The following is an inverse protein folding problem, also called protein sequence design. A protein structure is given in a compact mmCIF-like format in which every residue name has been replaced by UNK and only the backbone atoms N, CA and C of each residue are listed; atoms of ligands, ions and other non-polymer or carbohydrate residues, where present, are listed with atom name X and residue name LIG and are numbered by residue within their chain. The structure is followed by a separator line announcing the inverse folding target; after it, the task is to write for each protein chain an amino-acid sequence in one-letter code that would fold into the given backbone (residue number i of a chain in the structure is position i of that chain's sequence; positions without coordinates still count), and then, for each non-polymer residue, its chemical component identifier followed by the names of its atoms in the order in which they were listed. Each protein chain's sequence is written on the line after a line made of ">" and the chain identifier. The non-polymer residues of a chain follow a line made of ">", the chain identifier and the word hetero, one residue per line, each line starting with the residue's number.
data_IF_017510271833
#
_entry.id   IF_017510271833
#
_cell.length_a   1.000
_cell.length_b   1.000
_cell.length_c   1.000
_cell.angle_alpha   90.00
_cell.angle_beta   90.00
_cell.angle_gamma   90.00
#
_symmetry.space_group_name_H-M   'P 1'
#
loop_
_entity.id
_entity.type
_entity.pdbx_description
1 polymer ?
#
# COMPACT_ATOMS: atom_id res chain seq x y z
N UNK A 1 -16.30 -0.08 14.03
CA UNK A 1 -16.06 -0.19 12.86
C UNK A 1 -17.39 0.19 12.47
N UNK A 2 -17.40 1.40 11.45
CA UNK A 2 -17.76 2.21 10.87
C UNK A 2 -17.81 1.42 9.43
N UNK A 3 -19.44 1.63 8.79
CA UNK A 3 -19.40 1.41 7.74
C UNK A 3 -18.54 1.63 6.33
N UNK A 4 -18.10 3.14 6.40
CA UNK A 4 -17.08 3.44 5.56
C UNK A 4 -15.65 2.33 5.75
N UNK A 5 -15.23 2.41 6.93
CA UNK A 5 -14.10 1.52 7.41
C UNK A 5 -14.45 0.25 6.68
N UNK A 6 -15.22 -0.33 6.49
CA UNK A 6 -15.04 -1.90 6.29
C UNK A 6 -15.60 -1.46 4.78
N UNK A 7 -16.35 -0.94 3.84
CA UNK A 7 -15.97 -0.48 2.63
C UNK A 7 -14.26 -0.81 2.21
N UNK A 8 -13.40 0.21 3.13
CA UNK A 8 -12.02 0.25 2.63
C UNK A 8 -11.20 -0.96 2.65
N UNK A 9 -11.56 -1.43 4.34
CA UNK A 9 -10.98 -3.24 3.69
C UNK A 9 -11.37 -4.26 3.13
N UNK A 10 -12.54 -3.90 2.60
CA UNK A 10 -12.78 -4.82 1.64
C UNK A 10 -12.30 -4.54 0.39
N UNK A 11 -11.92 -3.13 -0.35
CA UNK A 11 -10.75 -2.49 -1.01
C UNK A 11 -9.70 -2.94 -1.07
N UNK A 12 -9.34 -3.09 0.11
CA UNK A 12 -7.65 -2.96 0.66
C UNK A 12 -7.61 -4.75 -0.06
N UNK A 13 -8.51 -5.92 1.29
CA UNK A 13 -8.38 -7.00 0.53
C UNK A 13 -8.71 -7.54 -0.80
N UNK A 14 -9.47 -6.58 -1.57
CA UNK A 14 -9.21 -6.87 -3.29
C UNK A 14 -8.15 -6.57 -3.80
N UNK A 15 -7.42 -5.59 -3.41
CA UNK A 15 -6.03 -5.66 -4.17
C UNK A 15 -5.18 -6.64 -3.46
N UNK A 16 -4.69 -6.84 -2.51
CA UNK A 16 -4.06 -7.69 -1.92
C UNK A 16 -4.38 -8.99 -2.59
N UNK A 17 -5.72 -9.77 -2.62
CA UNK A 17 -5.82 -10.74 -3.56
C UNK A 17 -5.43 -11.20 -5.05
N UNK A 18 -5.55 -9.34 -5.77
CA UNK A 18 -5.19 -9.12 -7.34
C UNK A 18 -3.70 -9.22 -6.60
N UNK A 19 -2.72 -8.88 -6.21
CA UNK A 19 -1.95 -8.53 -6.20
C UNK A 19 -0.98 -10.09 -6.04
N UNK A 20 -1.74 -11.18 -5.55
CA UNK A 20 -1.43 -12.42 -5.26
C UNK A 20 -1.39 -13.10 -6.73
N UNK A 21 -2.38 -13.31 -7.35
CA UNK A 21 -2.66 -13.48 -8.56
C UNK A 21 -1.92 -13.03 -9.81
N UNK A 22 -1.52 -11.92 -9.77
CA UNK A 22 -0.59 -11.01 -10.38
C UNK A 22 0.58 -11.58 -10.51
N UNK A 23 1.21 -11.65 -9.03
CA UNK A 23 2.72 -12.53 -9.16
C UNK A 23 2.65 -13.48 -9.55
N UNK A 24 1.40 -14.67 -9.10
CA UNK A 24 1.74 -15.97 -9.96
C UNK A 24 1.62 -16.13 -11.73
N UNK A 25 1.13 -14.60 -11.96
CA UNK A 25 0.66 -15.09 -14.01
C UNK A 25 2.26 -13.84 -14.28
N UNK A 26 3.33 -13.53 -13.25
CA UNK A 26 4.30 -12.82 -13.45
C UNK A 26 3.93 -11.15 -14.20
N UNK A 27 2.96 -10.67 -13.71
CA UNK A 27 2.18 -9.21 -14.09
C UNK A 27 3.20 -8.28 -13.28
N UNK A 28 4.34 -8.31 -13.47
CA UNK A 28 5.01 -7.38 -11.65
C UNK A 28 4.49 -6.39 -11.69
N UNK A 29 4.39 -5.03 -12.87
CA UNK A 29 4.09 -3.67 -12.52
C UNK A 29 2.48 -3.62 -12.01
N UNK A 30 1.40 -3.87 -12.42
CA UNK A 30 0.33 -4.34 -12.37
C UNK A 30 0.40 -5.01 -11.06
N UNK A 31 1.08 -6.02 -10.28
CA UNK A 31 1.03 -6.46 -8.95
C UNK A 31 1.44 -5.60 -7.96
N UNK A 32 2.06 -4.93 -8.10
CA UNK A 32 2.92 -3.82 -7.29
C UNK A 32 1.92 -2.71 -7.31
N UNK A 33 1.04 -2.50 -8.43
CA UNK A 33 0.23 -1.55 -8.21
C UNK A 33 -1.00 -1.92 -7.01
N UNK A 34 -0.83 -2.93 -7.23
CA UNK A 34 -2.28 -3.61 -6.40
C UNK A 34 -1.61 -3.53 -4.96
N UNK A 35 -0.75 -3.92 -4.79
CA UNK A 35 0.48 -4.00 -3.58
C UNK A 35 -0.34 -2.19 -2.69
N UNK A 36 0.62 -1.38 -3.44
CA UNK A 36 0.65 -0.28 -3.06
C UNK A 36 -0.89 0.39 -2.37
N UNK A 37 -1.57 -0.18 -3.68
CA UNK A 37 -2.92 0.14 -3.48
C UNK A 37 -4.14 -0.17 -2.66
N UNK A 38 -3.39 -1.59 -2.05
CA UNK A 38 -3.97 -2.51 -0.46
C UNK A 38 -3.39 -1.82 0.62
N UNK A 39 -1.94 -1.18 0.49
CA UNK A 39 -1.21 -0.72 1.95
C UNK A 39 -2.38 0.97 1.94
N UNK A 40 -2.17 1.30 0.87
CA UNK A 40 -2.77 3.01 1.11
C UNK A 40 -4.19 2.38 1.60
N UNK A 41 -5.62 1.86 1.35
CA UNK A 41 -6.72 1.77 1.46
C UNK A 41 -6.69 1.16 2.97
N UNK A 42 -5.51 0.14 3.43
CA UNK A 42 -5.62 -0.31 5.12
C UNK A 42 -5.13 1.03 5.65
N UNK A 43 -4.19 1.98 5.38
CA UNK A 43 -3.80 3.26 6.32
C UNK A 43 -5.23 3.83 6.46
N UNK A 44 -5.83 4.36 5.09
CA UNK A 44 -6.97 5.02 5.02
C UNK A 44 -8.44 4.40 5.75
N UNK A 45 -8.25 3.40 6.17
CA UNK A 45 -9.29 2.65 6.87
C UNK A 45 -9.13 2.81 8.30
N UNK A 46 -7.71 3.13 8.70
CA UNK A 46 -6.91 3.41 10.20
C UNK A 46 -7.47 4.77 10.31
N UNK A 47 -7.41 5.41 9.49
CA UNK A 47 -7.50 7.05 9.78
C UNK A 47 -9.68 7.90 9.85
N UNK A 48 -10.20 6.80 8.62
CA UNK A 48 -11.30 6.88 8.77
C UNK A 48 -12.05 6.51 10.34
N UNK A 49 -11.34 5.38 10.40
CA UNK A 49 -11.98 4.63 12.13
C UNK A 49 -11.79 5.57 13.26
N UNK A 50 -10.53 5.88 13.14
CA UNK A 50 -9.71 6.52 14.30
C UNK A 50 -10.15 8.39 14.64
N UNK A 51 -10.20 8.77 13.35
CA UNK A 51 -9.79 10.54 13.09
C UNK A 51 -11.69 10.65 12.52
N UNK A 52 -12.21 9.83 11.80
CA UNK A 52 -13.03 10.58 10.82
C UNK A 52 -12.62 11.47 9.66
N UNK A 53 -11.32 11.03 9.43
CA UNK A 53 -10.75 11.91 8.48
C UNK A 53 -10.53 11.32 6.78
N UNK A 54 -10.69 11.48 5.91
CA UNK A 54 -10.45 11.06 4.64
C UNK A 54 -9.15 11.92 4.15
N UNK A 55 -8.04 11.67 3.94
CA UNK A 55 -6.84 12.18 3.31
C UNK A 55 -7.03 11.53 1.88
N UNK A 56 -7.04 12.96 0.94
CA UNK A 56 -6.63 12.63 -0.72
C UNK A 56 -5.46 12.63 -1.02
N UNK A 57 -4.82 11.74 -0.60
CA UNK A 57 -3.13 11.44 -1.01
C UNK A 57 -3.19 10.42 -1.47
N UNK A 58 -1.81 9.85 -2.47
CA UNK A 58 -1.17 8.65 -2.40
C UNK A 58 0.04 8.13 -1.55
N UNK A 59 0.63 9.18 -0.73
CA UNK A 59 1.86 8.92 0.00
C UNK A 59 1.42 7.80 1.07
N UNK A 60 1.94 7.16 0.88
CA UNK A 60 1.72 5.96 2.14
C UNK A 60 2.80 7.19 3.35
N UNK A 61 4.18 7.83 2.50
CA UNK A 61 4.56 8.51 3.90
C UNK A 61 3.96 9.48 4.69
N UNK A 62 3.27 10.00 4.29
CA UNK A 62 2.01 11.31 4.46
C UNK A 62 1.13 10.25 5.41
N UNK A 63 0.38 9.68 4.82
CA UNK A 63 -0.24 8.39 5.99
C UNK A 63 0.31 7.65 6.67
N UNK A 64 1.20 7.53 6.98
CA UNK A 64 1.55 6.63 8.16
C UNK A 64 2.36 8.07 9.51
N UNK A 65 2.72 8.61 8.57
CA UNK A 65 3.11 10.15 9.42
C UNK A 65 2.18 10.58 10.87
N UNK A 66 0.79 10.84 9.16
CA UNK A 66 -0.55 11.28 10.29
C UNK A 66 -0.81 10.12 11.05
N UNK A 67 -1.03 8.77 10.99
CA UNK A 67 -0.91 7.91 11.86
C UNK A 67 -0.48 7.36 13.41
N UNK A 68 1.44 7.70 12.94
CA UNK A 68 1.99 7.89 13.79
C UNK A 68 2.04 9.30 15.11
N UNK A 69 1.15 10.12 14.59
CA UNK A 69 1.01 11.55 15.39
C UNK A 69 -0.06 11.09 16.32
N UNK A 70 -1.10 10.25 15.71
CA UNK A 70 -2.24 9.57 16.53
C UNK A 70 -2.34 8.23 17.70
N UNK A 71 -0.41 7.95 17.82
CA UNK A 71 0.13 6.71 18.51
C UNK A 71 -0.47 5.81 17.93
N UNK A 72 -0.49 5.40 17.06
CA UNK A 72 -1.00 4.27 15.92
C UNK A 72 -0.28 3.92 14.81
N UNK A 73 0.97 2.58 15.38
CA UNK A 73 2.18 2.33 14.58
C UNK A 73 1.50 1.29 13.78
N UNK A 74 1.56 0.90 12.49
CA UNK A 74 1.14 0.39 11.24
C UNK A 74 2.46 -0.26 10.57
N UNK A 75 3.66 -0.76 11.39
CA UNK A 75 4.55 -1.69 11.31
C UNK A 75 5.69 -1.30 9.70
N UNK A 76 5.51 0.22 9.25
CA UNK A 76 6.59 0.36 8.46
C UNK A 76 7.52 1.27 8.68
N UNK A 77 8.50 0.76 7.71
CA UNK A 77 9.69 1.81 7.98
C UNK A 77 9.54 2.94 7.28
N UNK A 78 10.61 3.96 7.16
CA UNK A 78 10.70 4.74 6.13
C UNK A 78 11.01 4.26 4.87
N UNK A 79 11.95 3.37 4.78
CA UNK A 79 12.59 3.07 3.76
C UNK A 79 11.38 1.64 3.08
N UNK A 80 10.38 1.81 3.93
CA UNK A 80 9.18 0.64 3.18
C UNK A 80 8.04 1.69 2.64
N UNK A 81 7.71 3.08 3.16
CA UNK A 81 7.53 4.13 2.57
C UNK A 81 7.97 4.71 1.39
N UNK A 82 9.35 4.76 1.24
CA UNK A 82 9.75 5.66 0.33
C UNK A 82 9.27 4.07 -0.99
N UNK A 83 10.00 2.85 -0.76
CA UNK A 83 9.35 2.06 -1.68
C UNK A 83 8.50 2.25 -2.45
N UNK A 84 7.47 2.30 -1.69
CA UNK A 84 5.66 2.43 -1.92
C UNK A 84 5.60 3.01 -2.37
N UNK A 85 5.76 4.45 -2.21
CA UNK A 85 5.37 5.78 -2.69
C UNK A 85 6.41 5.70 -4.07
N UNK A 86 7.53 5.27 -4.50
CA UNK A 86 8.57 5.24 -5.89
C UNK A 86 7.48 3.78 -6.72
N UNK A 87 6.54 3.64 -6.79
CA UNK A 87 5.69 2.30 -7.29
C UNK A 87 4.48 3.17 -7.77
N UNK A 88 4.22 4.75 -7.67
CA UNK A 88 3.24 5.38 -8.20
C UNK A 88 3.72 5.84 -9.54
N UNK A 89 4.93 5.89 -9.63
CA UNK A 89 5.23 7.23 -10.74
C UNK A 89 5.55 6.10 -12.22
N UNK A 90 6.29 5.08 -11.95
CA UNK A 90 7.01 4.14 -12.93
C UNK A 90 6.02 3.14 -13.10
N UNK A 91 4.36 3.03 -12.68
CA UNK A 91 3.68 2.06 -13.10
C UNK A 91 2.85 2.77 -13.68
N UNK A 92 2.55 4.05 -14.02
CA UNK A 92 1.71 4.76 -14.72
C UNK A 92 2.63 5.36 -16.02
N UNK A 93 3.81 5.32 -16.03
CA UNK A 93 4.38 5.99 -16.87
C UNK A 93 5.71 5.25 -17.59
N UNK A 94 5.44 4.61 -18.82
CA UNK A 94 6.74 4.00 -18.87
C UNK A 94 7.94 5.42 -18.89
N UNK A 95 8.40 5.53 -18.32
CA UNK A 95 9.62 6.84 -18.13
C UNK A 95 10.84 6.36 -18.77
N UNK A 96 10.92 6.00 -20.15
CA UNK A 96 11.99 5.81 -20.41
C UNK A 96 13.11 6.88 -20.59
N UNK A 97 14.70 6.77 -20.33
CA UNK A 97 15.61 7.70 -20.50
C UNK A 97 16.19 8.34 -19.84
N UNK A 98 15.84 8.80 -18.47
CA UNK A 98 16.58 9.58 -17.46
C UNK A 98 16.71 8.82 -15.59
N UNK A 99 15.91 7.51 -15.74
CA UNK A 99 16.35 7.00 -14.31
C UNK A 99 16.59 5.74 -14.78
N UNK A 100 17.78 4.66 -14.21
CA UNK A 100 18.19 3.51 -14.24
C UNK A 100 16.79 2.64 -14.23
N UNK A 101 16.75 2.01 -15.55
CA UNK A 101 15.49 1.04 -16.02
C UNK A 101 14.77 0.29 -14.59
N UNK A 102 14.16 0.58 -14.12
CA UNK A 102 13.13 0.31 -12.81
C UNK A 102 12.27 -0.90 -13.70
N UNK A 103 12.89 -2.01 -13.75
CA UNK A 103 11.91 -3.27 -14.09
C UNK A 103 11.85 -3.82 -13.48
N UNK A 104 10.18 -3.77 -12.67
CA UNK A 104 10.06 -4.93 -11.22
C UNK A 104 10.35 -6.23 -11.89
N UNK A 105 10.52 -6.87 -10.90
CA UNK A 105 11.05 -7.99 -10.91
C UNK A 105 10.30 -9.19 -9.84
N UNK A 106 10.13 -10.56 -9.81
CA UNK A 106 9.52 -11.09 -8.56
C UNK A 106 9.75 -11.24 -7.23
N UNK A 107 11.28 -10.87 -7.10
CA UNK A 107 11.48 -10.45 -6.01
C UNK A 107 11.51 -9.05 -4.86
N UNK A 108 11.43 -8.09 -6.23
CA UNK A 108 10.29 -6.85 -5.57
C UNK A 108 9.30 -7.11 -4.98
N UNK A 109 8.52 -7.80 -6.02
CA UNK A 109 6.66 -8.34 -5.87
C UNK A 109 7.00 -8.99 -5.23
N UNK A 110 7.57 -10.19 -4.37
CA UNK A 110 7.31 -11.06 -3.05
C UNK A 110 7.44 -10.17 -1.81
N UNK A 111 8.38 -8.80 -1.76
CA UNK A 111 8.96 -8.61 -0.75
C UNK A 111 8.32 -7.46 -0.37
N UNK A 112 7.62 -6.50 -1.34
CA UNK A 112 6.27 -5.94 -1.60
C UNK A 112 4.95 -6.32 -0.85
N UNK A 113 4.85 -8.04 -1.25
CA UNK A 113 3.69 -8.20 -0.74
C UNK A 113 3.72 -8.77 0.52
N UNK A 114 4.93 -9.01 1.29
CA UNK A 114 4.93 -9.10 2.52
C UNK A 114 4.93 -7.88 3.10
N UNK A 115 5.25 -7.11 2.49
CA UNK A 115 5.06 -5.50 3.93
C UNK A 115 3.52 -5.19 3.59
N UNK A 116 2.75 -5.58 2.77
CA UNK A 116 1.16 -5.07 2.44
C UNK A 116 0.40 -6.35 3.37
N UNK A 117 0.68 -7.62 3.64
CA UNK A 117 0.73 -8.25 4.74
C UNK A 117 0.45 -8.09 5.72
N UNK A 118 1.85 -7.60 6.41
CA UNK A 118 2.25 -7.04 7.50
C UNK A 118 1.00 -6.19 7.85
N UNK A 119 0.81 -4.81 6.94
CA UNK A 119 -0.03 -3.92 7.14
C UNK A 119 -1.14 -4.11 7.31
N UNK A 120 -2.00 -5.14 6.48
CA UNK A 120 -2.92 -5.41 6.19
C UNK A 120 -3.34 -6.37 7.73
N UNK A 121 -2.46 -7.46 8.13
CA UNK A 121 -3.08 -7.54 9.78
C UNK A 121 -2.27 -6.88 10.92
N UNK A 122 -1.38 -6.13 10.88
CA UNK A 122 -1.54 -4.68 11.87
C UNK A 122 -3.06 -3.99 11.57
N UNK A 123 -3.26 -3.54 10.63
CA UNK A 123 -4.35 -2.66 10.53
C UNK A 123 -6.00 -3.41 11.58
N UNK A 124 -5.98 -4.60 11.52
CA UNK A 124 -6.39 -5.75 12.16
C UNK A 124 -6.76 -5.27 13.63
N UNK A 125 -4.93 -5.54 14.06
CA UNK A 125 -5.24 -5.23 15.39
C UNK A 125 -5.31 -3.99 16.15
N UNK A 126 -5.61 -3.07 15.36
CA UNK A 126 -5.68 -1.61 15.32
C UNK A 126 -6.93 -1.02 15.62
N UNK A 127 -7.79 -1.31 14.79
CA UNK A 127 -9.14 -1.71 14.26
C UNK A 127 -9.95 -2.20 15.97
#
# INVERSE_FOLDING_TARGET
>A
MKDETRKWLTFAADNLSSARILLESSLYNPCLQNIQQSVEKNLKALLVEKAAILRKTHSINELVTILNGMDLSVSLSAADCDLLDTIYLPSKYPLGSALPDFFPDEELCRRCLTIAETVSAKTKELL
#
